data_IF_472788863716
#
_entry.id   IF_472788863716
#
_cell.length_a   1.000
_cell.length_b   1.000
_cell.length_c   1.000
_cell.angle_alpha   90.00
_cell.angle_beta   90.00
_cell.angle_gamma   90.00
#
_symmetry.space_group_name_H-M   'P 1'
#
loop_
_entity.id
_entity.type
_entity.pdbx_description
1 polymer ?
#
# COMPACT_ATOMS: atom_id res chain seq x y z
N UNK A 1 -41.91 32.36 -12.86
CA UNK A 1 -40.47 32.10 -12.88
C UNK A 1 -39.99 31.29 -11.94
N UNK A 2 -40.13 29.77 -12.93
CA UNK A 2 -39.94 28.87 -11.64
C UNK A 2 -38.50 27.60 -12.24
N UNK A 3 -37.51 28.04 -11.58
CA UNK A 3 -36.16 27.46 -11.73
C UNK A 3 -36.16 25.95 -11.58
N UNK A 4 -36.38 25.08 -12.23
CA UNK A 4 -35.74 23.42 -12.69
C UNK A 4 -34.28 23.28 -12.11
N UNK A 5 -34.26 22.89 -11.23
CA UNK A 5 -33.02 22.04 -10.98
C UNK A 5 -33.05 20.31 -11.03
N UNK A 6 -31.71 20.25 -12.14
CA UNK A 6 -31.52 19.03 -12.80
C UNK A 6 -30.74 18.17 -11.27
N UNK A 7 -30.73 16.91 -11.19
CA UNK A 7 -30.13 16.08 -10.41
C UNK A 7 -29.70 14.95 -11.47
N UNK A 8 -28.47 15.22 -11.73
CA UNK A 8 -27.68 13.89 -12.31
C UNK A 8 -27.46 12.35 -11.33
N UNK A 9 -28.64 11.75 -10.78
CA UNK A 9 -28.29 10.34 -10.12
C UNK A 9 -27.49 9.79 -11.30
N UNK A 10 -26.05 9.06 -10.80
CA UNK A 10 -24.91 8.20 -11.02
C UNK A 10 -25.93 7.04 -10.89
N UNK A 11 -25.23 6.15 -11.91
CA UNK A 11 -25.90 5.02 -12.17
C UNK A 11 -25.02 4.13 -11.26
N UNK A 12 -25.69 2.47 -11.23
CA UNK A 12 -24.99 2.27 -10.62
C UNK A 12 -23.81 0.84 -11.60
N UNK A 13 -22.87 1.01 -11.39
CA UNK A 13 -21.59 -0.03 -11.63
C UNK A 13 -22.09 -1.19 -11.85
N UNK A 14 -22.47 -1.89 -13.16
CA UNK A 14 -22.77 -3.03 -13.34
C UNK A 14 -21.74 -4.02 -14.25
N UNK A 15 -21.63 -5.24 -13.98
CA UNK A 15 -20.58 -5.84 -15.11
C UNK A 15 -20.63 -5.88 -15.97
N UNK A 16 -21.73 -4.81 -16.87
CA UNK A 16 -21.85 -4.74 -17.79
C UNK A 16 -21.43 -3.21 -18.86
N UNK A 17 -21.19 -2.44 -17.52
CA UNK A 17 -20.77 -1.10 -17.69
C UNK A 17 -19.43 -1.29 -17.90
N UNK A 18 -18.64 -2.47 -16.93
CA UNK A 18 -17.01 -2.64 -17.04
C UNK A 18 -17.12 -3.39 -17.76
N UNK A 19 -17.15 -4.20 -18.45
CA UNK A 19 -16.77 -4.51 -19.77
C UNK A 19 -16.99 -3.64 -21.10
N UNK A 20 -17.67 -2.44 -20.88
CA UNK A 20 -17.26 -1.70 -22.17
C UNK A 20 -16.33 -0.86 -21.90
N UNK A 21 -16.13 -0.78 -20.51
CA UNK A 21 -14.65 0.34 -20.57
C UNK A 21 -13.37 -0.32 -20.97
N UNK A 22 -13.26 -1.49 -20.02
CA UNK A 22 -12.34 -2.31 -20.00
C UNK A 22 -12.19 -4.28 -21.07
N UNK A 23 -12.69 -3.93 -21.88
CA UNK A 23 -12.54 -5.23 -22.96
C UNK A 23 -12.01 -6.39 -22.68
N UNK A 24 -11.05 -6.24 -22.09
CA UNK A 24 -9.84 -7.46 -21.67
C UNK A 24 -10.00 -8.18 -20.56
N UNK A 25 -11.46 -7.91 -19.73
CA UNK A 25 -11.03 -7.92 -18.43
C UNK A 25 -12.13 -9.50 -18.46
N UNK A 26 -11.21 -10.91 -18.43
CA UNK A 26 -11.64 -12.52 -17.86
C UNK A 26 -12.34 -12.31 -16.94
N UNK A 27 -13.57 -12.91 -16.41
CA UNK A 27 -14.63 -12.76 -15.77
C UNK A 27 -15.02 -14.52 -15.22
N UNK A 28 -14.18 -15.66 -15.25
CA UNK A 28 -13.82 -16.87 -15.36
C UNK A 28 -13.37 -17.33 -13.48
N UNK A 29 -14.60 -18.06 -13.20
CA UNK A 29 -13.57 -18.09 -11.73
C UNK A 29 -13.30 -19.69 -11.36
N UNK A 30 -12.02 -19.56 -10.66
CA UNK A 30 -11.15 -20.46 -10.18
C UNK A 30 -10.33 -20.24 -8.61
N UNK A 31 -11.32 -19.53 -8.00
CA UNK A 31 -10.58 -18.21 -7.30
C UNK A 31 -10.27 -18.89 -5.75
N UNK A 32 -9.48 -20.05 -5.50
CA UNK A 32 -8.53 -20.44 -4.85
C UNK A 32 -7.91 -21.07 -4.76
N UNK A 33 -7.80 -22.07 -6.18
CA UNK A 33 -6.53 -22.48 -6.73
C UNK A 33 -5.01 -22.30 -5.84
N UNK A 34 -4.49 -23.02 -5.89
CA UNK A 34 -2.91 -22.20 -5.22
C UNK A 34 -2.34 -21.84 -3.88
N UNK A 35 -3.76 -21.37 -3.21
CA UNK A 35 -3.41 -20.89 -1.78
C UNK A 35 -2.66 -21.95 -0.44
N UNK A 36 -1.92 -21.66 0.47
CA UNK A 36 -1.73 -22.46 1.72
C UNK A 36 -2.54 -22.29 2.35
N UNK A 37 -2.95 -22.57 3.68
CA UNK A 37 -4.17 -22.76 4.64
C UNK A 37 -3.64 -21.55 5.35
N UNK A 38 -2.10 -20.82 5.66
CA UNK A 38 -1.99 -20.14 6.15
C UNK A 38 -2.34 -18.62 5.73
N UNK A 39 -1.67 -18.40 3.93
CA UNK A 39 -2.57 -17.40 3.16
C UNK A 39 -3.71 -17.25 3.01
N UNK A 40 -4.91 -18.55 3.34
CA UNK A 40 -6.44 -18.35 3.36
C UNK A 40 -6.73 -17.79 4.86
N UNK A 41 -5.47 -17.94 6.12
CA UNK A 41 -6.11 -17.60 7.47
C UNK A 41 -5.64 -16.39 7.50
N UNK A 42 -4.02 -15.69 6.81
CA UNK A 42 -4.36 -14.22 6.16
C UNK A 42 -5.16 -13.31 5.45
N UNK A 43 -6.14 -13.99 4.63
CA UNK A 43 -7.43 -13.48 4.45
C UNK A 43 -8.31 -13.15 4.85
N UNK A 44 -8.37 -13.35 6.01
CA UNK A 44 -8.94 -12.97 7.79
C UNK A 44 -8.30 -12.04 8.06
N UNK A 45 -7.10 -11.28 8.05
CA UNK A 45 -6.79 -10.20 8.71
C UNK A 45 -8.19 -9.34 8.05
N UNK A 46 -8.25 -8.58 9.50
CA UNK A 46 -9.31 -7.64 9.40
C UNK A 46 -8.39 -6.02 9.04
N UNK A 47 -7.90 -5.47 7.85
CA UNK A 47 -7.65 -4.16 7.19
C UNK A 47 -8.82 -3.20 7.53
N UNK A 48 -8.12 -2.16 8.10
CA UNK A 48 -9.23 -0.55 8.37
C UNK A 48 -9.55 -0.27 6.73
N UNK A 49 -11.11 -0.18 6.65
CA UNK A 49 -11.23 0.34 5.75
C UNK A 49 -11.77 1.73 5.71
N UNK A 50 -11.16 2.92 5.18
CA UNK A 50 -11.37 4.09 5.41
C UNK A 50 -12.40 4.66 4.42
N UNK A 51 -13.05 5.87 4.49
CA UNK A 51 -13.63 6.61 3.72
C UNK A 51 -12.65 7.59 2.76
N UNK A 52 -13.17 8.64 1.85
CA UNK A 52 -12.03 9.29 1.18
C UNK A 52 -10.86 10.64 2.02
N UNK A 53 -11.44 10.88 3.16
CA UNK A 53 -11.00 11.55 4.55
C UNK A 53 -10.18 10.97 5.22
N UNK A 54 -9.77 9.74 5.31
CA UNK A 54 -9.15 8.91 5.98
C UNK A 54 -10.06 8.30 7.80
N UNK A 55 -11.13 8.68 7.42
CA UNK A 55 -12.44 7.77 8.60
C UNK A 55 -12.37 6.83 8.56
N UNK A 56 -12.66 5.78 9.68
CA UNK A 56 -12.56 4.30 9.63
C UNK A 56 -13.83 3.73 9.24
N UNK A 57 -14.31 3.15 8.58
CA UNK A 57 -15.99 2.71 7.65
C UNK A 57 -15.67 0.97 8.03
N UNK A 58 -14.63 -0.09 7.54
CA UNK A 58 -15.23 -1.42 7.78
C UNK A 58 -13.84 -2.02 7.45
N UNK A 59 -13.42 -3.43 6.75
CA UNK A 59 -12.74 -4.54 6.72
C UNK A 59 -12.77 -5.23 5.08
N UNK A 60 -11.58 -5.61 4.72
CA UNK A 60 -11.16 -6.46 3.53
C UNK A 60 -9.60 -6.92 3.05
N UNK A 61 -9.18 -7.58 2.42
CA UNK A 61 -8.13 -9.16 2.36
C UNK A 61 -7.32 -8.81 0.83
N UNK A 62 -5.85 -9.51 0.87
CA UNK A 62 -4.81 -9.32 -0.05
C UNK A 62 -4.61 -10.41 -0.99
N UNK A 63 -3.96 -10.16 -2.33
CA UNK A 63 -3.25 -11.53 -3.18
C UNK A 63 -2.33 -10.74 -4.05
N UNK A 64 -1.30 -11.55 -4.55
CA UNK A 64 -0.36 -11.21 -5.57
C UNK A 64 0.90 -11.13 -5.11
N UNK A 65 1.76 -12.40 -5.92
CA UNK A 65 3.32 -11.96 -5.84
C UNK A 65 3.75 -11.47 -7.36
N UNK A 66 4.31 -10.14 -6.51
CA UNK A 66 5.13 -9.09 -7.76
C UNK A 66 6.05 -8.61 -6.58
N UNK A 67 6.88 -7.69 -7.61
CA UNK A 67 8.58 -6.88 -6.86
C UNK A 67 7.70 -5.89 -6.22
N UNK A 68 8.14 -4.84 -5.20
CA UNK A 68 7.17 -4.01 -4.31
C UNK A 68 8.33 -3.42 -3.41
N UNK A 69 8.07 -2.41 -2.75
CA UNK A 69 8.46 -1.99 -1.91
C UNK A 69 9.29 -2.38 -0.52
N UNK A 70 9.89 -2.16 0.41
CA UNK A 70 10.27 -3.23 1.62
C UNK A 70 9.13 -3.92 2.57
N UNK A 71 8.01 -3.01 2.75
CA UNK A 71 6.77 -3.97 3.23
C UNK A 71 5.62 -2.67 2.97
N UNK A 72 4.31 -3.31 3.24
CA UNK A 72 3.10 -2.74 2.69
C UNK A 72 2.02 -3.71 3.24
N UNK A 73 1.11 -2.88 4.20
CA UNK A 73 0.28 -3.62 5.37
C UNK A 73 -0.38 -2.37 6.20
N UNK A 74 -1.25 -3.18 6.35
CA UNK A 74 -2.33 -2.25 7.26
C UNK A 74 -1.85 -2.03 8.82
N UNK A 75 -2.66 -1.26 9.58
CA UNK A 75 -2.69 -1.10 10.47
C UNK A 75 -4.44 -1.73 11.30
N UNK A 76 -4.17 -2.48 12.07
CA UNK A 76 -5.27 -2.87 13.13
C UNK A 76 -5.82 -2.47 13.75
N UNK A 77 -7.80 -2.49 13.43
CA UNK A 77 -8.23 -2.24 14.87
C UNK A 77 -7.91 -2.34 16.17
N UNK A 78 -7.03 -2.28 16.70
CA UNK A 78 -6.31 -2.96 18.28
C UNK A 78 -5.56 -1.80 18.73
N UNK A 79 -5.51 -1.96 20.10
CA UNK A 79 -4.71 -0.78 21.12
C UNK A 79 -3.52 -0.25 20.40
N UNK A 80 -3.07 0.83 20.26
CA UNK A 80 -1.96 1.11 19.44
C UNK A 80 -1.81 0.93 18.02
N UNK A 81 -2.35 0.57 17.19
CA UNK A 81 -2.42 1.05 15.88
C UNK A 81 -3.60 1.70 15.18
N UNK A 82 -4.58 2.45 15.90
CA UNK A 82 -5.44 3.14 15.54
C UNK A 82 -4.76 4.43 16.07
N UNK A 83 -5.78 5.61 14.77
CA UNK A 83 -5.58 7.43 15.75
C UNK A 83 -6.94 7.74 14.99
N UNK A 84 -7.11 8.80 15.88
CA UNK A 84 -8.17 9.64 15.31
C UNK A 84 -7.72 11.02 14.47
N UNK A 85 -6.73 11.40 15.16
CA UNK A 85 -5.78 12.54 14.64
C UNK A 85 -4.53 12.19 13.92
N UNK A 86 -4.40 13.40 13.19
CA UNK A 86 -2.90 12.77 12.24
C UNK A 86 -1.80 11.85 12.66
N UNK A 87 -1.54 12.94 14.13
CA UNK A 87 0.18 12.34 15.07
C UNK A 87 -0.52 11.10 15.73
N UNK A 88 -1.69 10.39 16.03
CA UNK A 88 -2.00 9.22 16.64
C UNK A 88 -2.01 8.65 15.23
N UNK A 89 -2.62 8.85 14.39
CA UNK A 89 -2.60 7.94 13.22
C UNK A 89 -1.43 7.75 12.80
N UNK A 90 -0.54 8.52 12.50
CA UNK A 90 0.97 8.36 12.27
C UNK A 90 1.75 7.85 13.37
N UNK A 91 1.85 7.54 14.58
CA UNK A 91 1.71 6.61 15.87
C UNK A 91 1.60 5.06 15.51
N UNK A 92 0.35 4.50 15.06
CA UNK A 92 -0.36 3.58 14.88
C UNK A 92 0.37 3.18 13.91
N UNK A 93 0.32 3.51 12.80
CA UNK A 93 1.14 3.17 11.61
C UNK A 93 2.23 2.59 11.60
N UNK A 94 2.90 3.39 12.64
CA UNK A 94 4.44 3.09 12.81
C UNK A 94 4.44 1.66 13.33
N UNK A 95 3.68 1.22 14.64
CA UNK A 95 3.54 -0.05 15.14
C UNK A 95 3.15 -0.42 14.48
N UNK A 96 2.24 -0.87 13.43
CA UNK A 96 1.92 -1.26 12.70
C UNK A 96 3.00 -1.66 11.43
N UNK A 97 3.98 -0.92 10.65
CA UNK A 97 5.00 -1.45 10.55
C UNK A 97 5.87 -1.84 11.18
N UNK A 98 6.88 -1.93 12.20
CA UNK A 98 7.39 -2.53 13.10
C UNK A 98 7.04 -3.79 12.97
N UNK A 99 5.35 -4.30 13.43
CA UNK A 99 5.03 -5.08 13.67
C UNK A 99 5.38 -6.36 12.34
N UNK A 100 5.15 -5.50 10.75
CA UNK A 100 4.71 -6.29 9.71
C UNK A 100 6.08 -6.96 9.01
N UNK A 101 7.11 -5.29 9.65
CA UNK A 101 8.74 -5.73 9.55
C UNK A 101 9.48 -7.18 9.75
N UNK A 102 8.84 -7.33 11.21
CA UNK A 102 9.07 -8.19 12.05
C UNK A 102 8.28 -9.74 11.16
N UNK A 103 6.69 -9.99 11.20
CA UNK A 103 6.51 -11.10 10.36
C UNK A 103 6.52 -11.09 9.17
N UNK A 104 6.68 -10.54 8.03
CA UNK A 104 7.10 -10.42 6.89
C UNK A 104 8.83 -10.76 6.55
N UNK A 105 9.43 -10.08 7.06
CA UNK A 105 11.11 -10.21 7.29
C UNK A 105 11.65 -10.54 7.85
N UNK A 106 11.32 -10.86 9.13
CA UNK A 106 11.82 -11.27 10.21
C UNK A 106 12.98 -10.13 11.20
N UNK A 107 12.72 -8.64 10.77
CA UNK A 107 13.51 -7.50 11.06
C UNK A 107 12.71 -7.21 12.65
N UNK A 108 13.59 -7.48 13.76
CA UNK A 108 13.47 -7.23 15.03
C UNK A 108 13.05 -5.90 15.27
N UNK A 109 12.44 -5.42 16.19
CA UNK A 109 11.66 -3.95 16.19
C UNK A 109 13.15 -3.40 17.32
N UNK A 110 13.95 -4.04 17.49
CA UNK A 110 15.30 -3.67 18.10
C UNK A 110 16.65 -2.77 17.10
N UNK A 111 16.27 -3.24 15.91
CA UNK A 111 16.88 -2.94 14.78
C UNK A 111 15.98 -1.80 13.78
N UNK A 112 14.67 -1.38 13.88
CA UNK A 112 14.34 -0.84 13.80
C UNK A 112 13.15 -0.12 14.85
N UNK A 113 14.15 1.00 15.70
CA UNK A 113 13.03 1.68 17.11
C UNK A 113 12.27 2.42 16.28
N UNK A 114 10.84 2.94 16.71
CA UNK A 114 9.62 3.68 16.33
C UNK A 114 10.39 5.02 15.66
N UNK A 115 11.14 5.60 16.40
CA UNK A 115 11.67 6.98 16.79
C UNK A 115 11.98 7.42 15.19
N UNK A 116 12.85 6.23 14.78
CA UNK A 116 14.27 6.36 13.44
C UNK A 116 12.63 6.24 11.96
N UNK A 117 11.73 6.08 12.80
CA UNK A 117 10.50 5.68 11.17
C UNK A 117 10.27 7.72 11.19
N UNK A 118 10.55 8.09 9.99
CA UNK A 118 9.93 9.53 9.06
C UNK A 118 9.28 9.00 8.15
N UNK A 119 7.92 9.94 8.87
CA UNK A 119 6.47 10.06 8.12
C UNK A 119 6.87 10.89 6.85
N UNK A 120 6.68 10.83 6.05
CA UNK A 120 6.42 11.57 4.75
C UNK A 120 5.40 12.22 4.40
N UNK A 121 4.19 11.41 3.89
CA UNK A 121 3.23 11.74 3.46
C UNK A 121 1.77 10.75 3.39
N UNK A 122 0.80 10.86 3.37
CA UNK A 122 -0.26 10.38 2.93
C UNK A 122 -0.45 9.94 1.14
N UNK A 123 -0.83 8.84 0.68
CA UNK A 123 -1.06 8.98 -0.92
C UNK A 123 -2.70 8.58 -0.81
N UNK A 124 -3.53 8.81 -1.16
CA UNK A 124 -5.02 8.47 -1.80
C UNK A 124 -4.77 7.67 -3.08
N UNK A 125 -4.67 6.75 -3.32
CA UNK A 125 -4.70 5.91 -4.61
C UNK A 125 -5.56 4.79 -5.18
N UNK A 126 -5.82 4.52 -6.41
CA UNK A 126 -6.46 3.53 -6.57
C UNK A 126 -6.13 2.27 -7.55
N UNK A 127 -5.88 1.62 -7.49
CA UNK A 127 -4.57 0.42 -8.14
C UNK A 127 -5.93 -1.19 -8.59
N UNK A 128 -5.88 -1.02 -9.80
CA UNK A 128 -6.77 -2.40 -10.14
C UNK A 128 -5.32 -3.68 -10.17
N UNK A 129 -5.85 -4.68 -9.77
CA UNK A 129 -5.27 -5.94 -9.63
C UNK A 129 -5.24 -6.66 -10.82
N UNK A 130 -6.48 -7.96 -11.09
CA UNK A 130 -7.20 -8.42 -11.81
C UNK A 130 -8.46 -8.84 -12.04
N UNK A 131 -8.63 -7.38 -12.56
CA UNK A 131 -10.05 -7.37 -12.50
C UNK A 131 -11.41 -7.51 -11.62
N UNK A 132 -11.06 -8.60 -11.11
CA UNK A 132 -11.92 -8.62 -9.53
C UNK A 132 -11.30 -7.82 -8.47
N UNK A 133 -10.07 -7.78 -8.08
CA UNK A 133 -9.36 -7.53 -7.08
C UNK A 133 -8.68 -6.28 -7.59
N UNK A 134 -8.76 -5.60 -6.35
CA UNK A 134 -7.61 -3.93 -6.18
C UNK A 134 -7.43 -3.54 -4.69
N UNK A 135 -6.68 -2.07 -4.97
CA UNK A 135 -6.79 -1.35 -3.52
C UNK A 135 -7.42 0.12 -3.99
N UNK A 136 -7.51 0.51 -3.06
CA UNK A 136 -8.15 1.59 -3.09
C UNK A 136 -7.80 2.43 -0.85
N UNK A 137 -6.94 3.00 -0.90
CA UNK A 137 -6.50 3.30 -0.16
C UNK A 137 -5.90 4.34 0.34
N UNK A 138 -5.26 5.20 1.62
CA UNK A 138 -4.16 6.32 1.80
C UNK A 138 -3.55 5.31 2.78
N UNK A 139 -2.30 5.91 2.01
CA UNK A 139 -1.16 4.74 2.09
C UNK A 139 -0.10 5.56 2.86
N UNK A 140 0.24 5.13 3.85
CA UNK A 140 1.11 6.50 4.62
C UNK A 140 2.89 5.97 4.32
N UNK A 141 3.36 6.90 3.81
CA UNK A 141 4.47 6.38 3.42
C UNK A 141 5.55 6.90 4.28
N UNK A 142 5.90 5.79 5.06
CA UNK A 142 7.23 5.81 6.63
C UNK A 142 8.27 5.14 5.41
N UNK A 143 9.47 6.25 5.94
CA UNK A 143 11.13 6.04 5.34
C UNK A 143 11.71 5.76 6.75
N UNK A 144 12.72 4.79 6.28
CA UNK A 144 13.58 4.15 7.77
C UNK A 144 14.64 3.96 7.02
N UNK A 145 16.03 4.15 7.50
CA UNK A 145 17.33 3.93 7.34
C UNK A 145 18.08 2.76 8.16
N UNK A 146 18.14 1.74 7.90
CA UNK A 146 18.51 0.69 9.18
C UNK A 146 19.80 -0.26 8.08
N UNK A 147 20.64 -0.67 9.37
CA UNK A 147 21.25 -2.15 8.59
C UNK A 147 20.09 -3.01 9.33
N UNK A 148 20.13 -4.07 9.09
CA UNK A 148 18.83 -5.13 9.52
C UNK A 148 19.28 -6.90 9.16
N UNK A 149 19.30 -7.37 10.20
CA UNK A 149 19.45 -8.74 9.34
C UNK A 149 17.61 -8.95 8.91
N UNK A 150 18.00 -10.00 8.13
CA UNK A 150 16.73 -10.53 7.15
C UNK A 150 16.47 -12.22 7.63
N UNK A 151 15.00 -12.47 7.62
CA UNK A 151 14.63 -13.79 8.20
C UNK A 151 13.24 -13.58 7.32
N UNK A 152 12.87 -13.61 6.31
CA UNK A 152 11.74 -13.58 5.78
C UNK A 152 11.18 -15.08 6.02
N UNK A 153 9.90 -14.55 5.94
CA UNK A 153 8.53 -15.51 6.05
C UNK A 153 7.90 -15.76 5.02
N UNK A 154 8.53 -17.07 4.18
CA UNK A 154 8.42 -17.56 2.92
C UNK A 154 6.89 -17.64 2.47
N UNK A 155 6.02 -17.53 3.46
CA UNK A 155 4.17 -17.48 2.60
C UNK A 155 4.20 -16.19 2.68
N UNK A 156 5.04 -15.18 3.00
CA UNK A 156 4.46 -13.58 2.49
C UNK A 156 5.60 -13.23 1.83
N UNK A 157 6.62 -13.36 1.52
CA UNK A 157 8.08 -12.74 0.80
C UNK A 157 8.80 -14.01 0.19
N UNK A 158 8.53 -14.09 -1.23
CA UNK A 158 9.67 -14.86 -2.12
C UNK A 158 11.24 -14.58 -2.04
N UNK A 159 11.21 -13.48 -2.37
CA UNK A 159 12.46 -12.65 -2.71
C UNK A 159 13.12 -11.33 -2.02
N UNK A 160 14.33 -11.31 -1.63
CA UNK A 160 14.52 -10.02 -1.29
C UNK A 160 15.86 -9.47 -2.48
N UNK A 161 15.93 -7.98 -2.06
CA UNK A 161 16.75 -7.68 -2.96
C UNK A 161 17.40 -5.93 -2.55
N UNK A 162 18.54 -6.06 -2.01
CA UNK A 162 18.99 -4.65 -1.94
C UNK A 162 19.41 -3.60 -3.55
N UNK A 163 18.66 -2.86 -3.25
CA UNK A 163 19.08 -2.08 -5.28
C UNK A 163 19.71 -0.17 -4.43
N UNK A 164 20.48 0.08 -5.43
CA UNK A 164 20.74 1.71 -5.52
C UNK A 164 19.27 2.08 -6.45
N UNK A 165 19.30 3.16 -6.56
CA UNK A 165 18.10 4.35 -7.40
C UNK A 165 18.02 3.82 -8.50
N UNK A 166 19.36 3.94 -9.31
CA UNK A 166 19.66 3.10 -10.62
C UNK A 166 19.88 1.78 -11.14
N UNK A 167 19.95 1.16 -10.12
CA UNK A 167 19.47 -0.30 -10.20
C UNK A 167 17.81 -0.43 -10.13
N UNK A 168 17.40 -0.09 -9.52
CA UNK A 168 15.96 0.33 -9.61
C UNK A 168 15.69 0.35 -11.18
N UNK A 169 15.59 1.62 -11.37
CA UNK A 169 15.10 2.31 -12.86
C UNK A 169 15.66 1.01 -13.68
N UNK A 170 16.81 0.29 -13.53
CA UNK A 170 17.04 -1.10 -14.22
C UNK A 170 16.39 -2.16 -14.75
N UNK A 171 15.89 -2.26 -13.58
CA UNK A 171 15.05 -3.10 -12.91
C UNK A 171 13.22 -3.04 -13.13
N UNK A 172 12.77 -1.62 -13.30
CA UNK A 172 11.86 -1.73 -14.19
C UNK A 172 12.03 -1.82 -15.86
N UNK A 173 13.13 -1.37 -16.13
CA UNK A 173 13.07 -1.73 -17.43
C UNK A 173 13.13 -3.11 -18.38
N UNK A 174 13.45 -4.24 -17.59
CA UNK A 174 13.38 -5.49 -17.23
C UNK A 174 11.58 -6.50 -17.77
N UNK A 175 11.44 -6.23 -18.69
CA UNK A 175 10.07 -6.88 -18.94
C UNK A 175 9.58 -8.53 -18.39
N UNK A 176 11.04 -9.13 -17.65
CA UNK A 176 10.85 -10.34 -16.93
C UNK A 176 9.91 -10.83 -15.84
N UNK A 177 10.85 -9.04 -15.63
CA UNK A 177 10.01 -8.72 -13.70
C UNK A 177 8.59 -8.07 -13.43
N UNK A 178 7.78 -8.31 -13.12
CA UNK A 178 6.21 -7.70 -12.84
C UNK A 178 6.80 -6.71 -11.11
N UNK A 179 5.88 -5.34 -11.47
CA UNK A 179 6.01 -4.49 -10.17
C UNK A 179 4.50 -4.69 -10.03
N UNK A 180 4.53 -4.30 -8.30
CA UNK A 180 3.09 -3.97 -8.21
C UNK A 180 2.66 -2.19 -8.72
N UNK A 181 1.20 -1.83 -8.78
CA UNK A 181 0.78 -0.91 -9.86
C UNK A 181 0.99 0.27 -8.66
N UNK A 182 1.31 0.44 -7.06
CA UNK A 182 1.08 1.38 -6.73
C UNK A 182 2.81 1.33 -6.33
N UNK A 183 3.47 0.98 -6.18
CA UNK A 183 5.01 0.72 -6.23
C UNK A 183 5.35 1.24 -7.25
N UNK A 184 4.82 1.10 -8.39
CA UNK A 184 5.50 1.88 -10.03
C UNK A 184 4.85 3.09 -10.02
N UNK A 185 3.64 3.51 -9.63
CA UNK A 185 3.16 4.84 -9.15
C UNK A 185 4.19 6.05 -8.20
N UNK A 186 4.12 5.01 -7.03
CA UNK A 186 5.36 5.95 -6.10
C UNK A 186 6.52 6.18 -6.74
N UNK A 187 7.12 5.37 -7.15
CA UNK A 187 8.29 5.65 -8.06
C UNK A 187 8.34 6.31 -9.03
N UNK A 188 7.84 6.21 -10.15
CA UNK A 188 7.76 7.40 -11.09
C UNK A 188 7.57 8.97 -10.99
N UNK A 189 6.42 8.90 -9.79
CA UNK A 189 5.77 10.13 -9.30
C UNK A 189 6.97 11.15 -8.12
N UNK A 190 7.04 10.33 -7.49
CA UNK A 190 7.65 10.31 -5.67
C UNK A 190 9.23 10.09 -5.25
N UNK A 191 9.41 9.04 -5.72
CA UNK A 191 10.30 8.20 -4.93
C UNK A 191 11.53 8.92 -5.24
N UNK A 192 12.30 8.63 -6.30
CA UNK A 192 13.17 9.08 -7.12
C UNK A 192 13.67 10.47 -6.67
N UNK A 193 12.97 11.40 -6.16
CA UNK A 193 12.92 12.98 -6.09
C UNK A 193 13.23 12.27 -4.58
N UNK A 194 12.33 12.13 -3.34
CA UNK A 194 12.52 11.83 -2.07
C UNK A 194 13.77 11.34 -2.36
N UNK A 195 14.75 10.03 -3.09
CA UNK A 195 15.91 9.72 -2.63
C UNK A 195 16.84 10.28 -2.99
N UNK A 196 17.10 11.22 -3.82
CA UNK A 196 17.82 12.07 -3.87
C UNK A 196 18.36 12.91 -2.61
N UNK A 197 17.08 13.25 -1.84
CA UNK A 197 17.30 13.98 -0.82
C UNK A 197 17.20 12.93 0.85
N UNK A 198 17.57 11.99 0.79
CA UNK A 198 17.46 11.08 1.59
C UNK A 198 18.65 11.40 2.98
N UNK A 199 19.79 11.51 2.29
CA UNK A 199 20.89 12.37 3.16
C UNK A 199 20.75 13.67 3.79
N UNK A 200 20.15 14.46 2.89
CA UNK A 200 20.28 15.81 2.94
C UNK A 200 18.82 16.55 2.57
N UNK A 201 18.08 17.02 2.98
CA UNK A 201 16.94 18.04 3.15
C UNK A 201 15.43 16.99 2.77
N UNK A 202 15.61 15.57 3.04
CA UNK A 202 14.08 15.19 3.36
C UNK A 202 13.05 15.68 4.13
N UNK A 203 13.26 16.85 5.18
CA UNK A 203 12.59 17.31 5.88
C UNK A 203 11.59 17.98 5.43
N UNK A 204 12.01 18.82 4.06
CA UNK A 204 10.65 19.50 3.31
C UNK A 204 9.88 18.28 2.75
N UNK A 205 9.94 17.00 2.98
CA UNK A 205 8.77 16.15 2.42
C UNK A 205 8.23 15.70 3.55
N UNK A 206 8.50 16.05 4.71
CA UNK A 206 8.16 15.36 6.20
C UNK A 206 6.56 15.81 6.54
N UNK A 207 5.73 14.81 7.18
CA UNK A 207 4.68 15.49 7.80
C UNK A 207 3.77 16.09 7.13
N UNK A 208 3.52 16.34 5.90
CA UNK A 208 2.36 16.71 5.18
C UNK A 208 1.19 16.73 5.65
N UNK A 209 0.50 17.75 5.61
CA UNK A 209 -1.23 17.70 6.70
C UNK A 209 -1.99 17.45 5.80
N UNK A 210 -1.80 17.27 3.98
CA UNK A 210 -2.79 17.05 2.84
C UNK A 210 -2.66 15.72 2.23
N UNK A 211 -3.85 14.51 2.06
CA UNK A 211 -3.14 13.57 1.73
C UNK A 211 -3.42 14.13 -0.22
N UNK A 212 -2.30 13.72 -0.59
CA UNK A 212 -1.73 13.40 -2.25
C UNK A 212 -2.85 12.29 -2.72
N UNK A 213 -2.97 13.25 -3.88
CA UNK A 213 -4.59 12.30 -4.63
C UNK A 213 -3.65 11.45 -6.23
N UNK A 214 -3.79 10.65 -5.89
CA UNK A 214 -3.16 10.20 -7.03
C UNK A 214 -4.03 8.73 -8.15
#
# INVERSE_FOLDING_TARGET
MSTTTTVTQAEPITAQSILRLFPDIDTSSAELDGHDAEQIRLMDEVCIVLDENDKPIGNFSKKIYMWTNTCCSHPLGIPGETGVELEESVAGVKNAAVRKLEHELGIKASQVPIENFKFLTRIHYKAPSDGKWGEHEIDYILFIKANVDLEPNLNEVRDTCYVSADGLRSMFEDPSLKFTPWFKLICNSLLFEWWEHLDSGLEKYMNEQEIRRM
#
